data_IF_973458251894
#
_entry.id   IF_973458251894
#
_cell.length_a   1.000
_cell.length_b   1.000
_cell.length_c   1.000
_cell.angle_alpha   90.00
_cell.angle_beta   90.00
_cell.angle_gamma   90.00
#
_symmetry.space_group_name_H-M   'P 1'
#
loop_
_entity.id
_entity.type
_entity.pdbx_description
1 polymer ?
#
# COMPACT_ATOMS: atom_id res chain seq x y z
N UNK A 1 -35.56 -47.59 -1.36
CA UNK A 1 -34.57 -47.36 -0.35
C UNK A 1 -33.43 -46.62 -1.29
N UNK A 2 -33.49 -44.59 -2.15
CA UNK A 2 -32.75 -44.27 -2.76
C UNK A 2 -33.15 -42.56 -2.73
N UNK A 3 -33.00 -41.70 -1.45
CA UNK A 3 -32.83 -40.64 -2.06
C UNK A 3 -31.48 -39.91 -1.43
N UNK A 4 -30.50 -40.59 -0.68
CA UNK A 4 -29.71 -40.12 0.00
C UNK A 4 -28.56 -39.78 -1.40
N UNK A 5 -28.40 -40.19 -2.35
CA UNK A 5 -27.94 -39.45 -3.74
C UNK A 5 -27.52 -38.09 -4.21
N UNK A 6 -29.59 -38.13 -3.96
CA UNK A 6 -30.21 -36.42 -4.58
C UNK A 6 -29.80 -35.24 -3.65
N UNK A 7 -29.75 -36.07 -2.53
CA UNK A 7 -29.67 -34.83 -1.26
C UNK A 7 -28.31 -34.29 -1.48
N UNK A 8 -27.09 -35.41 -1.76
CA UNK A 8 -25.73 -34.96 -1.51
C UNK A 8 -25.37 -34.12 -3.20
N UNK A 9 -26.11 -34.62 -3.92
CA UNK A 9 -26.02 -33.57 -5.68
C UNK A 9 -26.73 -31.76 -5.24
N UNK A 10 -27.82 -32.22 -4.46
CA UNK A 10 -28.69 -30.69 -4.37
C UNK A 10 -27.39 -29.73 -3.68
N UNK A 11 -27.12 -30.66 -2.41
CA UNK A 11 -25.95 -29.90 -1.49
C UNK A 11 -24.51 -29.52 -2.23
N UNK A 12 -24.03 -30.08 -3.11
CA UNK A 12 -22.70 -29.96 -4.02
C UNK A 12 -23.30 -29.00 -4.85
N UNK A 13 -24.41 -28.92 -5.55
CA UNK A 13 -25.24 -27.57 -6.68
C UNK A 13 -25.11 -26.29 -5.66
N UNK A 14 -25.73 -26.08 -4.25
CA UNK A 14 -25.93 -25.20 -3.37
C UNK A 14 -24.56 -25.20 -3.36
N UNK A 15 -23.79 -26.01 -2.78
CA UNK A 15 -22.16 -24.92 -2.61
C UNK A 15 -21.43 -24.66 -3.84
N UNK A 16 -21.42 -25.25 -4.74
CA UNK A 16 -21.01 -24.40 -6.32
C UNK A 16 -21.32 -23.08 -6.46
N UNK A 17 -23.11 -22.97 -6.54
CA UNK A 17 -23.96 -21.93 -6.41
C UNK A 17 -23.04 -20.61 -5.47
N UNK A 18 -23.24 -20.81 -3.98
CA UNK A 18 -22.33 -20.60 -2.98
C UNK A 18 -21.02 -19.60 -3.06
N UNK A 19 -20.17 -20.66 -3.67
CA UNK A 19 -18.71 -20.76 -4.19
C UNK A 19 -19.07 -19.48 -5.43
N UNK A 20 -19.95 -20.00 -6.24
CA UNK A 20 -19.67 -18.79 -7.55
C UNK A 20 -19.79 -17.16 -7.27
N UNK A 21 -21.08 -17.06 -5.76
CA UNK A 21 -21.44 -15.93 -5.72
C UNK A 21 -20.75 -15.49 -4.43
N UNK A 22 -19.33 -16.26 -3.84
CA UNK A 22 -18.49 -15.84 -3.16
C UNK A 22 -17.23 -15.73 -4.30
N UNK A 23 -16.64 -15.95 -5.33
CA UNK A 23 -15.93 -15.35 -5.96
C UNK A 23 -16.58 -14.33 -6.71
N UNK A 24 -17.73 -13.95 -7.16
CA UNK A 24 -18.16 -12.35 -7.80
C UNK A 24 -18.44 -11.68 -6.90
N UNK A 25 -18.49 -11.92 -5.53
CA UNK A 25 -18.34 -11.07 -4.11
C UNK A 25 -16.90 -10.34 -3.75
N UNK A 26 -15.70 -11.21 -3.98
CA UNK A 26 -14.74 -10.94 -3.32
C UNK A 26 -13.66 -9.36 -3.93
N UNK A 27 -14.27 -8.91 -5.09
CA UNK A 27 -14.08 -7.59 -5.53
C UNK A 27 -14.26 -6.55 -4.86
N UNK A 28 -15.61 -6.76 -4.54
CA UNK A 28 -16.47 -5.83 -3.81
C UNK A 28 -16.14 -6.09 -2.39
N UNK A 29 -15.39 -7.31 -1.49
CA UNK A 29 -15.29 -7.26 0.01
C UNK A 29 -14.02 -6.55 -0.43
N UNK A 30 -12.70 -6.73 -0.88
CA UNK A 30 -11.54 -6.86 -1.14
C UNK A 30 -11.40 -5.00 -1.36
N UNK A 31 -11.90 -4.74 -2.02
CA UNK A 31 -12.00 -3.13 -2.60
C UNK A 31 -12.69 -2.42 -0.98
N UNK A 32 -13.91 -2.87 -0.35
CA UNK A 32 -13.84 -2.45 0.74
C UNK A 32 -12.95 -2.11 2.04
N UNK A 33 -12.33 -3.42 1.72
CA UNK A 33 -11.60 -3.38 3.39
C UNK A 33 -10.11 -2.63 2.73
N UNK A 34 -9.91 -2.40 1.46
CA UNK A 34 -8.20 -2.10 0.88
C UNK A 34 -9.01 -0.42 1.29
N UNK A 35 -10.25 -0.21 0.90
CA UNK A 35 -10.29 1.54 0.88
C UNK A 35 -10.46 1.82 2.37
N UNK A 36 -10.77 0.97 3.41
CA UNK A 36 -10.79 1.37 4.82
C UNK A 36 -9.40 1.25 5.59
N UNK A 37 -8.33 0.51 5.09
CA UNK A 37 -7.10 0.54 5.71
C UNK A 37 -6.15 1.11 4.83
N UNK A 38 -6.74 1.84 3.78
CA UNK A 38 -5.87 2.91 2.99
C UNK A 38 -6.31 4.30 3.30
N UNK A 39 -7.59 4.74 3.87
CA UNK A 39 -8.39 5.92 4.71
C UNK A 39 -7.75 5.80 5.78
N UNK A 40 -7.44 4.40 6.73
CA UNK A 40 -7.12 4.86 8.20
C UNK A 40 -5.59 5.47 7.78
N UNK A 41 -4.46 5.18 6.94
CA UNK A 41 -3.09 5.51 6.84
C UNK A 41 -3.29 7.26 6.40
N UNK A 42 -4.07 7.37 5.57
CA UNK A 42 -3.91 8.64 5.06
C UNK A 42 -4.63 9.51 6.22
N UNK A 43 -5.81 9.26 7.20
CA UNK A 43 -6.13 9.75 7.96
C UNK A 43 -4.96 10.15 9.19
N UNK A 44 -4.28 9.34 9.72
CA UNK A 44 -3.50 9.36 10.23
C UNK A 44 -2.15 10.07 10.06
N UNK A 45 -1.85 10.19 9.01
CA UNK A 45 -0.64 10.54 8.22
C UNK A 45 -0.75 12.07 8.44
N UNK A 46 -2.05 12.44 7.78
CA UNK A 46 -2.70 14.11 7.73
C UNK A 46 -2.80 14.46 9.20
N UNK A 47 -3.25 13.77 10.38
CA UNK A 47 -3.31 14.44 11.43
C UNK A 47 -2.09 14.49 11.58
N UNK A 48 -1.42 13.74 11.72
CA UNK A 48 0.06 13.94 12.38
C UNK A 48 1.08 14.86 11.64
N UNK A 49 0.81 14.91 10.47
CA UNK A 49 1.56 16.63 9.50
C UNK A 49 0.75 17.52 9.76
N UNK A 50 -0.29 17.71 10.15
CA UNK A 50 -0.84 19.10 10.91
C UNK A 50 -0.68 19.08 12.30
N UNK A 51 -0.38 18.27 12.71
CA UNK A 51 -0.05 18.64 14.76
C UNK A 51 1.20 18.75 14.28
N UNK A 52 2.32 18.96 13.45
CA UNK A 52 3.60 18.93 13.50
C UNK A 52 3.89 20.58 12.66
N UNK A 53 4.82 20.91 14.21
CA UNK A 53 4.77 22.33 13.97
C UNK A 53 5.38 22.77 12.91
N UNK A 54 5.71 24.34 12.38
CA UNK A 54 6.55 25.02 11.24
C UNK A 54 7.66 24.33 11.63
N UNK A 55 8.12 24.54 12.97
CA UNK A 55 10.11 24.58 12.94
C UNK A 55 10.58 23.05 12.90
N UNK A 56 9.23 21.89 12.82
CA UNK A 56 9.27 20.76 12.52
C UNK A 56 9.48 20.20 10.87
N UNK A 57 8.90 21.30 10.38
CA UNK A 57 8.62 21.28 8.78
C UNK A 57 9.61 21.57 7.86
N UNK A 58 10.24 22.61 8.56
CA UNK A 58 11.37 23.19 7.90
C UNK A 58 12.58 22.60 8.13
N UNK A 59 12.51 21.61 9.17
CA UNK A 59 14.04 21.04 9.30
C UNK A 59 13.78 19.44 8.64
N UNK A 60 12.74 19.07 8.30
CA UNK A 60 12.13 18.13 7.51
C UNK A 60 12.69 18.49 6.49
N UNK A 61 12.29 19.73 5.61
CA UNK A 61 12.36 20.31 4.65
C UNK A 61 14.07 20.39 4.25
N UNK A 62 14.87 20.88 5.10
CA UNK A 62 16.21 20.88 5.11
C UNK A 62 17.02 19.47 5.22
N UNK A 63 16.35 18.88 5.61
CA UNK A 63 17.21 17.12 5.92
C UNK A 63 16.89 16.50 4.39
N UNK A 64 15.55 16.98 3.38
CA UNK A 64 15.40 16.53 2.58
C UNK A 64 16.14 16.86 1.33
N UNK A 65 15.79 18.17 1.51
CA UNK A 65 16.76 19.62 0.64
C UNK A 65 18.77 18.99 0.33
N UNK A 66 19.13 18.42 1.83
CA UNK A 66 20.66 18.07 2.07
C UNK A 66 20.95 17.22 1.53
N UNK A 67 19.65 15.77 1.77
CA UNK A 67 20.03 14.42 1.21
C UNK A 67 19.66 14.54 -0.58
N UNK A 68 18.80 14.93 -1.16
CA UNK A 68 19.17 14.87 -2.54
C UNK A 68 20.50 15.83 -3.38
N UNK A 69 21.28 16.62 -2.56
CA UNK A 69 22.02 17.40 -2.73
C UNK A 69 23.29 16.62 -2.88
N UNK A 70 23.69 16.01 -1.67
CA UNK A 70 24.24 14.45 -1.36
C UNK A 70 24.33 13.54 -2.90
N UNK A 71 22.70 13.14 -2.98
CA UNK A 71 22.85 12.35 -4.18
C UNK A 71 23.09 12.56 -5.69
N UNK A 72 22.70 14.09 -5.54
CA UNK A 72 23.23 14.61 -7.36
C UNK A 72 25.26 14.48 -6.68
N UNK A 73 25.32 14.60 -6.06
CA UNK A 73 26.41 14.81 -6.04
C UNK A 73 27.67 13.34 -6.04
N UNK A 74 26.81 12.31 -5.98
CA UNK A 74 27.04 10.99 -5.42
C UNK A 74 27.06 10.38 -7.00
N UNK A 75 25.97 11.02 -8.00
CA UNK A 75 25.66 10.35 -9.05
C UNK A 75 24.50 9.28 -8.74
N UNK A 76 23.78 10.19 -8.18
CA UNK A 76 22.23 9.18 -7.85
C UNK A 76 22.34 8.44 -9.50
N UNK A 77 22.03 6.85 -9.06
CA UNK A 77 22.13 5.99 -10.10
C UNK A 77 20.48 5.05 -9.75
N UNK A 78 19.58 5.49 -10.31
CA UNK A 78 18.30 4.83 -10.38
C UNK A 78 17.75 3.80 -11.46
N UNK A 79 18.98 3.05 -11.95
CA UNK A 79 19.35 2.33 -12.72
C UNK A 79 18.65 1.29 -12.44
N UNK A 80 18.61 0.73 -11.06
CA UNK A 80 18.77 -0.78 -10.13
C UNK A 80 17.00 -0.74 -10.73
N UNK A 81 16.56 -1.99 -11.04
CA UNK A 81 15.68 -2.79 -11.28
C UNK A 81 14.95 -3.16 -9.53
N UNK A 82 14.03 -2.13 -9.32
CA UNK A 82 13.43 -2.21 -8.21
C UNK A 82 12.90 -3.67 -7.76
N UNK A 83 12.12 -4.50 -8.86
CA UNK A 83 11.68 -5.59 -8.79
C UNK A 83 12.91 -7.02 -8.67
N UNK A 84 14.27 -6.83 -8.79
CA UNK A 84 15.36 -7.25 -8.67
C UNK A 84 15.65 -7.85 -7.43
N UNK A 85 15.72 -6.94 -6.48
CA UNK A 85 15.95 -6.98 -5.03
C UNK A 85 14.69 -7.55 -4.13
N UNK A 86 14.89 -8.79 -4.14
CA UNK A 86 14.26 -9.25 -2.85
C UNK A 86 14.52 -9.08 -1.50
N UNK A 87 14.90 -7.41 -0.91
CA UNK A 87 14.68 -7.15 0.39
C UNK A 87 13.90 -8.26 1.18
N UNK A 88 14.35 -8.82 2.32
CA UNK A 88 13.50 -9.63 3.35
C UNK A 88 13.07 -8.48 4.09
N UNK A 89 11.42 -9.49 4.33
CA UNK A 89 10.91 -7.97 5.09
C UNK A 89 10.81 -8.30 6.61
N UNK A 90 11.00 -7.26 7.20
CA UNK A 90 10.45 -6.90 8.27
C UNK A 90 9.17 -6.92 8.81
N UNK A 91 8.29 -7.76 10.25
CA UNK A 91 7.05 -8.34 10.06
C UNK A 91 5.78 -7.29 9.49
N UNK A 92 4.96 -7.66 9.31
CA UNK A 92 3.54 -7.77 8.38
C UNK A 92 2.82 -6.43 9.63
N UNK A 93 3.22 -5.70 10.02
CA UNK A 93 2.38 -4.72 11.31
C UNK A 93 2.16 -3.77 10.88
N UNK A 94 0.95 -2.88 11.38
CA UNK A 94 0.62 -2.12 10.83
C UNK A 94 0.96 -0.88 10.89
N UNK A 95 1.96 -0.73 12.08
CA UNK A 95 2.93 0.18 12.79
C UNK A 95 4.38 0.38 11.26
N UNK A 96 4.52 -0.59 10.67
CA UNK A 96 5.62 -0.59 9.44
C UNK A 96 4.81 0.23 8.39
N UNK A 97 3.62 0.31 8.26
CA UNK A 97 3.03 1.29 6.59
C UNK A 97 3.71 2.46 7.19
N UNK A 98 2.37 2.81 8.38
CA UNK A 98 2.63 4.38 8.78
C UNK A 98 3.49 4.93 9.23
N UNK A 99 5.05 3.89 9.58
CA UNK A 99 5.71 4.50 9.79
C UNK A 99 6.82 4.93 8.45
N UNK A 100 6.78 4.23 7.59
CA UNK A 100 6.75 4.34 6.31
C UNK A 100 6.72 5.41 5.13
N UNK A 101 4.98 5.63 5.54
CA UNK A 101 4.58 6.65 4.81
C UNK A 101 5.16 8.08 4.50
N UNK A 102 5.59 8.84 3.68
CA UNK A 102 6.35 10.10 3.29
C UNK A 102 4.99 11.25 2.80
N UNK A 103 4.04 10.55 2.47
CA UNK A 103 2.84 11.35 1.95
C UNK A 103 2.10 10.54 1.17
N UNK A 104 0.66 11.37 0.57
CA UNK A 104 -0.01 10.92 -0.06
C UNK A 104 -0.55 11.53 -1.37
N UNK A 105 -0.54 10.82 -2.69
CA UNK A 105 -0.73 10.89 -3.86
C UNK A 105 -2.17 10.91 -4.38
N UNK A 106 -2.65 12.10 -4.67
CA UNK A 106 -4.00 12.00 -5.01
C UNK A 106 -3.89 12.28 -6.45
N UNK A 107 -4.49 11.44 -7.32
CA UNK A 107 -4.54 11.58 -8.73
C UNK A 107 -6.68 11.54 -9.37
N UNK A 108 -6.77 13.26 -9.55
CA UNK A 108 -7.89 13.53 -9.79
C UNK A 108 -8.56 12.55 -10.85
N UNK A 109 -8.00 12.67 -11.53
CA UNK A 109 -8.10 12.20 -12.90
C UNK A 109 -8.59 10.34 -13.89
N UNK A 110 -8.31 9.65 -12.42
CA UNK A 110 -8.31 8.32 -12.19
C UNK A 110 -8.94 7.96 -10.75
N UNK A 111 -9.92 8.98 -9.81
CA UNK A 111 -9.81 9.12 -8.29
C UNK A 111 -9.46 7.88 -7.29
N UNK A 112 -8.13 8.31 -7.70
CA UNK A 112 -6.92 7.88 -6.59
C UNK A 112 -6.70 8.77 -5.41
N UNK A 113 -6.82 7.88 -4.42
CA UNK A 113 -5.76 8.37 -3.65
C UNK A 113 -4.70 7.10 -3.36
N UNK A 114 -3.19 7.28 -3.40
CA UNK A 114 -2.78 6.44 -2.34
C UNK A 114 -1.54 6.98 -1.78
N UNK A 115 -0.75 6.31 -0.58
CA UNK A 115 -0.02 6.37 0.37
C UNK A 115 1.30 6.50 -0.81
N UNK A 116 2.24 7.16 -0.05
CA UNK A 116 3.78 7.33 -0.63
C UNK A 116 4.77 6.74 0.39
N UNK A 117 5.43 5.59 0.10
CA UNK A 117 6.23 5.05 1.10
C UNK A 117 8.06 5.55 0.60
N UNK A 118 8.51 5.55 1.69
CA UNK A 118 10.19 5.94 1.65
C UNK A 118 11.06 4.80 0.69
N UNK A 119 10.56 3.48 0.71
CA UNK A 119 11.58 2.44 0.43
C UNK A 119 10.66 1.67 -0.61
N UNK A 120 11.39 1.09 -1.53
CA UNK A 120 10.99 -0.14 -2.41
C UNK A 120 10.96 -1.21 -2.44
N UNK A 121 10.33 -1.71 -1.31
CA UNK A 121 10.12 -3.20 -1.09
C UNK A 121 8.87 -3.78 -1.59
N UNK A 122 8.86 -4.86 -1.94
CA UNK A 122 8.08 -6.03 -2.85
C UNK A 122 6.56 -5.77 -1.54
N UNK A 123 6.58 -5.65 0.01
CA UNK A 123 5.36 -5.46 0.85
C UNK A 123 4.94 -3.91 0.93
N UNK A 124 6.05 -2.91 0.68
CA UNK A 124 4.89 -1.60 0.01
C UNK A 124 4.46 -1.49 -1.08
N UNK A 125 5.02 -1.98 -1.93
CA UNK A 125 4.63 -1.89 -3.78
C UNK A 125 3.26 -2.67 -3.66
N UNK A 126 2.53 -3.41 -2.53
CA UNK A 126 1.85 -4.18 -2.31
C UNK A 126 0.29 -3.18 -2.23
N UNK A 127 1.12 -2.06 -1.19
CA UNK A 127 -0.04 -1.35 -0.16
C UNK A 127 -0.07 0.27 -1.10
N UNK A 128 0.68 0.43 -1.86
CA UNK A 128 0.87 1.70 -2.16
C UNK A 128 2.01 2.12 -3.04
N UNK A 129 2.10 3.76 -3.27
CA UNK A 129 3.80 4.02 -4.42
C UNK A 129 4.79 4.07 -3.54
N UNK A 130 5.78 3.69 -4.06
CA UNK A 130 7.40 3.59 -3.09
C UNK A 130 7.64 4.49 -3.79
N UNK A 131 8.63 5.72 -3.04
CA UNK A 131 10.23 6.03 -4.07
C UNK A 131 10.66 5.30 -4.41
N UNK A 132 11.32 5.49 -5.54
CA UNK A 132 12.68 4.76 -6.68
C UNK A 132 14.17 4.88 -5.74
N UNK A 133 14.48 4.39 -5.14
CA UNK A 133 16.09 4.51 -4.71
C UNK A 133 17.22 4.96 -5.49
N UNK A 134 17.48 5.59 -5.21
CA UNK A 134 18.63 6.73 -5.95
C UNK A 134 17.94 7.83 -6.74
N UNK A 135 16.23 8.30 -6.73
CA UNK A 135 15.98 9.18 -7.26
C UNK A 135 15.88 10.23 -5.67
N UNK A 136 15.82 11.54 -6.03
CA UNK A 136 15.12 12.90 -5.26
C UNK A 136 14.06 12.95 -4.67
N UNK A 137 13.96 13.15 -3.55
CA UNK A 137 12.40 13.46 -2.59
C UNK A 137 11.73 14.72 -3.00
#
# INVERSE_FOLDING_TARGET
MKPKKRKLLDLLMLFLLLSGIGILAYPFVSDALNNYLDQQIISHYQQQAVKENEEVMAKIQENMTKKNQQLAKEGGNPGADPFTKKKEPAKKDRTYFEKHTIGILTIPKINVNLPIFDQTTMKLLEKGACLLEGTEN
#
